data_IF_793284724349
#
_entry.id   IF_793284724349
#
_cell.length_a   1.000
_cell.length_b   1.000
_cell.length_c   1.000
_cell.angle_alpha   90.00
_cell.angle_beta   90.00
_cell.angle_gamma   90.00
#
_symmetry.space_group_name_H-M   'P 1'
#
loop_
_entity.id
_entity.type
_entity.pdbx_description
1 polymer ?
#
# COMPACT_ATOMS: atom_id res chain seq x y z
N UNK A 1 -25.24 -19.73 -12.98
CA UNK A 1 -23.87 -20.82 -13.76
C UNK A 1 -23.05 -19.92 -14.33
N UNK A 2 -21.82 -20.07 -13.18
CA UNK A 2 -20.60 -19.54 -13.38
C UNK A 2 -19.73 -20.49 -14.87
N UNK A 3 -19.54 -19.75 -15.92
CA UNK A 3 -18.64 -20.04 -17.33
C UNK A 3 -17.28 -21.08 -16.82
N UNK A 4 -17.14 -22.25 -17.42
CA UNK A 4 -16.16 -22.85 -17.08
C UNK A 4 -14.62 -22.21 -17.87
N UNK A 5 -13.91 -22.70 -18.18
CA UNK A 5 -12.61 -21.92 -18.63
C UNK A 5 -12.45 -22.49 -19.96
N UNK A 6 -12.75 -23.80 -20.28
CA UNK A 6 -12.64 -24.27 -21.58
C UNK A 6 -13.89 -23.33 -22.28
N UNK A 7 -14.91 -23.24 -21.74
CA UNK A 7 -16.02 -22.78 -22.32
C UNK A 7 -15.89 -21.01 -22.95
N UNK A 8 -15.08 -20.49 -21.85
CA UNK A 8 -14.63 -19.19 -21.71
C UNK A 8 -13.38 -19.02 -22.80
N UNK A 9 -12.47 -20.27 -22.86
CA UNK A 9 -11.50 -20.03 -24.65
C UNK A 9 -12.22 -20.37 -26.03
N UNK A 10 -13.92 -21.46 -26.03
CA UNK A 10 -13.95 -21.41 -27.00
C UNK A 10 -15.17 -20.32 -27.17
N UNK A 11 -15.65 -19.58 -26.16
CA UNK A 11 -16.37 -18.34 -26.91
C UNK A 11 -15.31 -16.93 -27.12
N UNK A 12 -13.78 -16.84 -26.73
CA UNK A 12 -13.05 -16.22 -27.49
C UNK A 12 -12.66 -16.54 -28.85
N UNK A 13 -12.57 -17.99 -29.00
CA UNK A 13 -12.11 -18.62 -29.92
C UNK A 13 -13.49 -18.61 -31.37
N UNK A 14 -14.49 -18.45 -30.92
CA UNK A 14 -15.97 -18.29 -31.80
C UNK A 14 -15.74 -16.85 -32.28
N UNK A 15 -15.70 -15.92 -31.19
CA UNK A 15 -15.97 -14.61 -31.49
C UNK A 15 -14.36 -14.34 -32.44
N UNK A 16 -12.98 -14.48 -32.50
CA UNK A 16 -12.31 -14.19 -33.49
C UNK A 16 -13.12 -14.44 -34.51
N UNK A 17 -13.62 -16.25 -34.82
CA UNK A 17 -13.41 -16.05 -35.80
C UNK A 17 -15.05 -15.27 -36.77
N UNK A 18 -15.58 -15.06 -35.95
CA UNK A 18 -16.57 -14.18 -36.36
C UNK A 18 -16.15 -12.85 -36.76
N UNK A 19 -15.05 -12.34 -36.02
CA UNK A 19 -15.04 -10.88 -36.00
C UNK A 19 -12.99 -11.18 -36.26
N UNK A 20 -12.78 -11.82 -37.60
CA UNK A 20 -10.93 -11.65 -37.37
C UNK A 20 -10.42 -10.60 -37.26
N UNK A 21 -10.90 -9.32 -37.48
CA UNK A 21 -10.18 -8.22 -37.64
C UNK A 21 -10.10 -7.37 -35.78
N UNK A 22 -10.65 -7.65 -34.94
CA UNK A 22 -11.35 -7.39 -34.02
C UNK A 22 -9.57 -7.86 -32.84
N UNK A 23 -9.08 -6.33 -32.96
CA UNK A 23 -8.23 -6.45 -31.80
C UNK A 23 -8.21 -6.58 -30.26
N UNK A 24 -9.38 -6.54 -29.59
CA UNK A 24 -10.16 -6.79 -28.67
C UNK A 24 -10.13 -8.48 -28.61
N UNK A 25 -10.40 -8.85 -29.73
CA UNK A 25 -10.82 -10.26 -29.61
C UNK A 25 -9.58 -11.00 -28.70
N UNK A 26 -8.29 -10.78 -29.93
CA UNK A 26 -7.73 -11.22 -29.52
C UNK A 26 -6.30 -10.77 -28.16
N UNK A 27 -6.74 -9.82 -27.90
CA UNK A 27 -5.91 -8.83 -26.48
C UNK A 27 -6.56 -9.63 -25.50
N UNK A 28 -7.81 -10.63 -25.56
CA UNK A 28 -8.48 -11.04 -24.28
C UNK A 28 -8.40 -12.10 -24.43
N UNK A 29 -8.12 -12.92 -25.68
CA UNK A 29 -7.37 -14.43 -25.53
C UNK A 29 -6.11 -14.78 -25.06
N UNK A 30 -5.38 -13.59 -25.89
CA UNK A 30 -4.04 -13.58 -24.96
C UNK A 30 -4.05 -12.96 -23.40
N UNK A 31 -4.85 -12.43 -22.96
CA UNK A 31 -4.82 -12.53 -21.57
C UNK A 31 -5.10 -13.54 -20.63
N UNK A 32 -5.96 -14.31 -21.26
CA UNK A 32 -6.64 -15.08 -20.73
C UNK A 32 -5.56 -16.59 -20.71
N UNK A 33 -4.82 -16.37 -21.75
CA UNK A 33 -3.50 -17.90 -22.35
C UNK A 33 -2.17 -17.30 -20.76
N UNK A 34 -2.07 -15.73 -21.00
CA UNK A 34 -1.14 -15.97 -19.46
C UNK A 34 -1.56 -16.30 -18.44
N UNK A 35 -3.24 -15.69 -18.45
CA UNK A 35 -3.59 -16.63 -16.58
C UNK A 35 -3.34 -17.81 -16.46
N UNK A 36 -3.76 -18.94 -17.64
CA UNK A 36 -3.00 -19.98 -17.72
C UNK A 36 -1.36 -20.53 -17.64
N UNK A 37 -0.80 -19.68 -18.57
CA UNK A 37 0.76 -19.79 -18.60
C UNK A 37 1.52 -20.16 -17.01
N UNK A 38 0.51 -19.66 -15.98
CA UNK A 38 1.11 -19.98 -14.69
C UNK A 38 1.16 -21.21 -14.57
N UNK A 39 0.56 -22.04 -15.00
CA UNK A 39 0.77 -23.58 -14.66
C UNK A 39 1.11 -24.58 -15.96
N UNK A 40 0.75 -23.76 -17.27
CA UNK A 40 1.70 -24.36 -18.49
C UNK A 40 2.69 -23.56 -19.31
N UNK A 41 3.67 -22.99 -19.06
CA UNK A 41 4.36 -21.80 -20.04
C UNK A 41 3.92 -22.04 -21.41
N UNK A 42 3.82 -23.32 -22.20
CA UNK A 42 3.08 -23.20 -23.45
C UNK A 42 1.89 -22.39 -23.98
N UNK A 43 1.25 -21.53 -23.24
CA UNK A 43 0.44 -20.71 -22.91
C UNK A 43 0.77 -19.43 -23.59
N UNK A 44 2.07 -19.31 -23.17
CA UNK A 44 2.57 -17.96 -23.56
C UNK A 44 3.10 -17.63 -24.85
N UNK A 45 3.49 -18.66 -25.55
CA UNK A 45 3.56 -18.80 -27.11
C UNK A 45 2.17 -18.49 -27.99
N UNK A 46 1.02 -18.76 -27.22
CA UNK A 46 -0.19 -18.22 -27.73
C UNK A 46 -0.58 -16.99 -28.01
N UNK A 47 -0.21 -16.62 -26.36
CA UNK A 47 -0.04 -15.31 -25.99
C UNK A 47 0.33 -14.29 -26.94
N UNK A 48 1.67 -14.69 -27.27
CA UNK A 48 2.39 -13.67 -27.82
C UNK A 48 2.00 -13.98 -29.48
N UNK A 49 1.48 -15.29 -29.96
CA UNK A 49 0.68 -15.09 -30.79
C UNK A 49 -0.50 -14.43 -31.14
N UNK A 50 -0.94 -14.47 -30.40
CA UNK A 50 -2.48 -13.20 -30.29
C UNK A 50 -2.00 -11.88 -30.52
N UNK A 51 -1.65 -11.47 -29.12
CA UNK A 51 -1.01 -10.01 -29.73
C UNK A 51 0.17 -10.06 -31.28
N UNK A 52 0.80 -10.77 -31.23
CA UNK A 52 1.45 -10.65 -32.68
C UNK A 52 0.24 -10.00 -33.97
N UNK A 53 -1.03 -11.08 -33.80
CA UNK A 53 -2.21 -10.97 -34.95
C UNK A 53 -2.88 -9.69 -34.40
N UNK A 54 -2.96 -9.10 -33.04
CA UNK A 54 -3.61 -8.25 -32.85
C UNK A 54 -2.83 -6.91 -33.46
N UNK A 55 -1.64 -6.90 -34.06
CA UNK A 55 -0.71 -5.91 -34.22
C UNK A 55 -0.70 -5.32 -35.30
N UNK A 56 -1.15 -7.03 -36.24
CA UNK A 56 -1.46 -6.90 -37.40
C UNK A 56 -2.77 -6.39 -38.11
N UNK A 57 -3.94 -6.18 -36.84
CA UNK A 57 -5.28 -6.25 -37.37
C UNK A 57 -5.63 -5.01 -37.27
N UNK A 58 -4.81 -4.08 -35.81
CA UNK A 58 -4.71 -2.93 -35.63
C UNK A 58 -4.86 -1.44 -36.53
N UNK A 59 -5.95 -0.78 -36.31
CA UNK A 59 -5.83 0.37 -37.39
C UNK A 59 -4.76 1.10 -36.78
N UNK A 60 -4.83 1.17 -35.19
CA UNK A 60 -3.92 2.01 -34.14
C UNK A 60 -3.46 1.29 -33.16
N UNK A 61 -2.25 1.34 -33.24
CA UNK A 61 -1.54 -0.23 -32.56
C UNK A 61 -1.53 0.38 -30.78
N UNK A 62 -1.52 1.43 -30.29
CA UNK A 62 -1.07 2.47 -29.37
C UNK A 62 -1.58 1.24 -27.96
N UNK A 63 -2.78 0.97 -28.04
CA UNK A 63 -3.63 0.33 -27.29
C UNK A 63 -3.20 -1.38 -27.10
N UNK A 64 -2.85 -1.73 -28.25
CA UNK A 64 -1.96 -3.31 -28.20
C UNK A 64 -0.43 -2.99 -27.51
N UNK A 65 0.31 -1.99 -28.12
CA UNK A 65 1.12 -2.22 -27.26
C UNK A 65 1.15 -1.68 -25.89
N UNK A 66 0.29 -1.03 -25.25
CA UNK A 66 0.04 -0.68 -24.09
C UNK A 66 -0.68 -1.74 -23.43
N UNK A 67 -1.42 -2.67 -23.85
CA UNK A 67 -2.09 -4.22 -23.39
C UNK A 67 -0.64 -4.85 -23.68
N UNK A 68 0.43 -5.01 -24.16
CA UNK A 68 1.52 -6.33 -24.02
C UNK A 68 2.15 -5.25 -23.14
N UNK A 69 2.46 -4.10 -22.73
CA UNK A 69 3.28 -3.35 -21.66
C UNK A 69 2.40 -4.08 -20.68
N UNK A 70 1.26 -3.76 -20.01
CA UNK A 70 0.77 -3.80 -19.10
C UNK A 70 0.79 -5.59 -18.99
N UNK A 71 0.60 -6.18 -19.72
CA UNK A 71 0.37 -7.81 -19.08
C UNK A 71 2.16 -8.24 -18.99
N UNK A 72 3.27 -8.02 -19.46
CA UNK A 72 4.28 -8.02 -19.03
C UNK A 72 4.71 -7.51 -17.69
N UNK A 73 4.24 -6.33 -17.33
CA UNK A 73 4.28 -6.10 -16.26
C UNK A 73 3.61 -7.18 -15.06
N UNK A 74 2.19 -6.97 -15.63
CA UNK A 74 1.69 -7.45 -14.27
C UNK A 74 2.56 -8.99 -14.41
N UNK A 75 2.98 -9.81 -15.09
CA UNK A 75 3.60 -10.68 -14.99
C UNK A 75 4.71 -11.04 -14.05
N UNK A 76 5.58 -9.74 -14.33
CA UNK A 76 6.83 -9.53 -13.58
C UNK A 76 6.65 -9.21 -11.90
N UNK A 77 5.28 -9.02 -12.01
CA UNK A 77 4.78 -8.53 -10.28
C UNK A 77 4.36 -9.67 -9.86
N UNK A 78 4.37 -11.05 -10.59
CA UNK A 78 4.14 -11.90 -10.02
C UNK A 78 5.69 -13.14 -9.46
N UNK A 79 6.09 -12.23 -9.37
CA UNK A 79 8.10 -13.09 -9.07
C UNK A 79 7.90 -14.23 -9.55
N UNK A 80 7.94 -14.75 -10.75
CA UNK A 80 8.28 -15.80 -11.46
C UNK A 80 9.66 -16.09 -11.53
N UNK A 81 9.67 -17.58 -10.37
CA UNK A 81 11.39 -17.96 -10.49
C UNK A 81 11.88 -18.07 -11.84
N UNK A 82 11.57 -18.29 -13.01
CA UNK A 82 12.23 -17.87 -14.22
C UNK A 82 11.72 -17.30 -15.30
N UNK A 83 12.34 -15.81 -16.01
CA UNK A 83 11.49 -15.28 -17.01
C UNK A 83 11.20 -15.90 -18.23
N UNK A 84 9.60 -15.55 -18.88
CA UNK A 84 10.01 -15.83 -20.06
C UNK A 84 10.35 -15.50 -21.26
N UNK A 85 11.44 -16.03 -21.91
CA UNK A 85 11.45 -15.33 -22.81
C UNK A 85 12.56 -14.18 -22.38
N UNK A 86 12.09 -12.42 -23.15
CA UNK A 86 12.20 -11.06 -22.96
C UNK A 86 11.32 -10.58 -22.01
N UNK A 87 10.20 -10.93 -21.52
CA UNK A 87 9.76 -10.99 -20.99
C UNK A 87 9.94 -9.93 -19.60
N UNK A 88 10.82 -9.07 -19.55
CA UNK A 88 11.42 -8.16 -18.26
C UNK A 88 10.69 -6.73 -18.45
N UNK A 89 10.91 -5.90 -17.08
CA UNK A 89 10.28 -4.72 -16.81
C UNK A 89 10.83 -3.88 -18.34
N UNK A 90 12.22 -4.05 -19.23
CA UNK A 90 12.54 -3.52 -20.08
C UNK A 90 12.01 -3.32 -21.18
N UNK A 91 11.44 -4.49 -21.64
CA UNK A 91 10.57 -4.80 -22.37
C UNK A 91 9.41 -4.29 -22.47
N UNK A 92 8.79 -4.51 -21.11
CA UNK A 92 7.44 -3.54 -21.16
C UNK A 92 7.56 -2.25 -21.20
N UNK A 93 8.66 -1.67 -20.87
CA UNK A 93 8.99 -0.39 -21.29
C UNK A 93 8.84 0.38 -22.48
N UNK A 94 9.10 -0.97 -23.22
CA UNK A 94 9.78 -0.75 -24.94
C UNK A 94 8.47 -0.81 -25.49
N UNK A 95 7.56 -1.91 -25.41
CA UNK A 95 6.52 -1.86 -25.50
C UNK A 95 5.26 -0.34 -24.88
N UNK A 96 4.98 0.21 -24.20
CA UNK A 96 4.31 1.16 -23.36
C UNK A 96 5.29 2.69 -24.36
N UNK A 97 6.27 2.72 -24.28
CA UNK A 97 7.08 3.70 -25.13
C UNK A 97 6.79 3.67 -26.82
N UNK A 98 6.42 2.50 -27.37
CA UNK A 98 6.10 2.59 -28.61
C UNK A 98 4.40 3.29 -28.66
N UNK A 99 3.34 2.69 -27.35
CA UNK A 99 2.33 3.11 -27.09
C UNK A 99 2.25 4.96 -27.09
N UNK A 100 2.69 5.11 -26.34
CA UNK A 100 3.23 6.35 -25.83
C UNK A 100 3.52 7.50 -27.21
N UNK A 101 4.53 6.74 -28.07
CA UNK A 101 4.99 7.61 -29.35
C UNK A 101 3.27 7.74 -30.32
N UNK A 102 2.75 6.57 -30.21
CA UNK A 102 1.16 7.43 -30.96
C UNK A 102 0.29 7.91 -30.58
N UNK A 103 0.02 7.35 -29.46
CA UNK A 103 -0.67 8.51 -28.42
C UNK A 103 -0.33 8.52 -27.11
N UNK A 104 0.35 9.83 -26.52
CA UNK A 104 0.45 10.15 -25.26
C UNK A 104 -0.45 9.77 -23.96
N UNK A 105 -1.12 9.03 -24.47
CA UNK A 105 -2.40 9.44 -23.29
C UNK A 105 -1.82 9.43 -21.69
N UNK A 106 -2.19 10.02 -20.76
CA UNK A 106 -2.04 9.79 -19.34
C UNK A 106 -2.37 8.59 -18.54
N UNK A 107 -3.03 7.87 -18.99
CA UNK A 107 -3.05 6.51 -18.25
C UNK A 107 -2.07 4.91 -19.05
N UNK A 108 -0.52 5.61 -20.18
CA UNK A 108 0.19 5.04 -20.45
C UNK A 108 1.34 5.73 -19.73
N UNK A 109 1.70 6.93 -19.33
CA UNK A 109 2.07 7.57 -18.45
C UNK A 109 1.97 7.05 -16.68
N UNK A 110 0.81 6.79 -16.24
CA UNK A 110 0.35 5.65 -15.24
C UNK A 110 1.32 4.71 -15.09
N UNK A 111 1.33 3.49 -16.11
CA UNK A 111 1.64 2.79 -16.23
C UNK A 111 3.50 3.16 -16.43
N UNK A 112 3.75 3.72 -16.79
CA UNK A 112 5.38 3.74 -17.18
C UNK A 112 5.90 4.26 -15.75
N UNK A 113 4.92 4.88 -14.53
CA UNK A 113 5.37 5.52 -13.47
C UNK A 113 5.46 4.24 -12.75
N UNK A 114 4.53 3.11 -12.76
CA UNK A 114 4.44 1.90 -12.23
C UNK A 114 5.64 1.12 -12.44
N UNK A 115 5.98 0.67 -13.60
CA UNK A 115 7.10 0.17 -13.97
C UNK A 115 8.22 0.43 -13.53
N UNK A 116 8.55 1.64 -13.55
CA UNK A 116 9.87 2.55 -13.07
C UNK A 116 9.98 2.33 -11.83
N UNK A 117 8.88 2.12 -10.90
CA UNK A 117 8.98 2.08 -9.60
C UNK A 117 8.66 0.95 -9.30
N UNK A 118 8.86 -0.28 -10.01
CA UNK A 118 9.07 -1.55 -9.80
C UNK A 118 10.33 -2.01 -9.58
N UNK A 119 10.94 -0.73 -10.93
CA UNK A 119 12.60 -1.17 -11.56
C UNK A 119 13.32 -0.39 -10.43
N UNK A 120 12.73 0.22 -9.26
CA UNK A 120 13.39 1.06 -8.18
C UNK A 120 14.12 2.54 -8.99
N UNK A 121 13.42 2.48 -10.27
CA UNK A 121 13.88 4.18 -10.73
C UNK A 121 12.37 4.78 -10.33
N UNK A 122 12.68 5.44 -8.94
CA UNK A 122 12.34 6.34 -8.25
C UNK A 122 11.99 7.76 -8.75
N UNK A 123 13.30 8.43 -8.87
CA UNK A 123 13.07 9.42 -9.55
C UNK A 123 12.41 9.64 -10.59
N UNK A 124 12.88 8.36 -12.16
CA UNK A 124 11.78 8.78 -12.98
C UNK A 124 10.08 7.93 -13.15
N UNK A 125 9.96 7.46 -11.66
CA UNK A 125 8.34 6.73 -11.10
C UNK A 125 7.65 8.26 -10.70
N UNK A 126 8.54 9.26 -9.73
CA UNK A 126 8.09 9.97 -9.24
C UNK A 126 7.17 11.07 -10.61
N UNK A 127 8.47 11.43 -11.53
CA UNK A 127 8.61 12.66 -12.86
C UNK A 127 7.03 11.83 -13.49
N UNK A 128 6.60 10.62 -13.78
CA UNK A 128 5.44 10.22 -14.59
C UNK A 128 4.38 10.75 -13.76
N UNK A 129 4.52 9.96 -12.70
CA UNK A 129 3.63 10.12 -11.35
C UNK A 129 3.21 12.06 -11.29
N UNK A 130 3.34 12.62 -10.97
CA UNK A 130 3.67 14.14 -11.15
C UNK A 130 2.55 14.47 -12.52
N UNK A 131 3.20 14.18 -13.41
CA UNK A 131 2.42 14.04 -15.11
C UNK A 131 1.12 13.92 -14.95
N UNK A 132 0.79 12.74 -14.46
CA UNK A 132 -0.72 12.29 -14.12
C UNK A 132 -1.25 13.05 -13.18
N UNK A 133 -0.87 13.31 -12.29
CA UNK A 133 -1.15 13.85 -11.30
C UNK A 133 -2.17 15.41 -11.53
N UNK A 134 -1.26 16.20 -13.04
CA UNK A 134 -1.46 17.07 -13.17
C UNK A 134 -2.43 17.06 -14.43
N UNK A 135 -2.75 16.20 -14.60
CA UNK A 135 -4.31 15.29 -15.96
C UNK A 135 -5.04 15.75 -15.36
N UNK A 136 -6.23 15.00 -16.03
CA UNK A 136 -7.92 15.18 -15.68
C UNK A 136 -8.29 14.04 -15.34
N UNK A 137 -7.23 12.67 -15.30
CA UNK A 137 -7.30 11.14 -14.70
C UNK A 137 -6.43 11.05 -13.36
N UNK A 138 -5.86 12.21 -13.01
CA UNK A 138 -5.80 12.26 -11.48
C UNK A 138 -6.35 11.49 -10.55
N UNK A 139 -6.14 10.60 -9.55
CA UNK A 139 -7.13 9.75 -9.09
C UNK A 139 -6.52 10.02 -7.62
N UNK A 140 -6.82 9.10 -6.55
CA UNK A 140 -6.43 8.88 -5.19
C UNK A 140 -5.11 8.44 -5.38
N UNK A 141 -5.15 7.02 -5.71
CA UNK A 141 -4.29 6.16 -6.09
C UNK A 141 -2.79 6.45 -6.95
N UNK A 142 -3.27 7.85 -7.84
CA UNK A 142 -1.73 8.49 -8.09
C UNK A 142 -1.03 9.12 -7.40
N UNK A 143 -1.82 10.48 -6.86
CA UNK A 143 -1.55 10.59 -5.20
C UNK A 143 -0.75 10.04 -4.12
N UNK A 144 -0.99 8.62 -4.24
CA UNK A 144 -0.60 7.52 -3.12
C UNK A 144 0.66 7.51 -4.12
N UNK A 145 0.41 6.96 -4.87
CA UNK A 145 1.83 6.58 -5.48
C UNK A 145 3.00 7.72 -5.38
N UNK A 146 2.82 8.49 -6.16
CA UNK A 146 3.56 9.90 -5.76
C UNK A 146 4.17 9.62 -4.39
N UNK A 147 3.22 10.28 -3.06
CA UNK A 147 3.59 10.30 -2.48
C UNK A 147 4.79 9.03 -1.81
N UNK A 148 4.51 7.84 -1.70
CA UNK A 148 5.32 6.84 -1.13
C UNK A 148 6.54 6.52 -2.20
N UNK A 149 6.28 7.54 -3.54
CA UNK A 149 8.07 7.22 -4.34
C UNK A 149 8.37 8.14 -3.68
N UNK A 150 8.32 10.16 -3.28
CA UNK A 150 9.14 11.01 -2.69
C UNK A 150 9.37 10.62 -0.95
N UNK A 151 8.63 9.57 -0.41
CA UNK A 151 8.90 8.77 0.95
C UNK A 151 10.32 8.37 0.54
N UNK A 152 9.80 7.71 -0.09
CA UNK A 152 11.59 6.16 -0.55
C UNK A 152 12.60 7.28 -0.97
N UNK A 153 12.26 8.38 -1.86
CA UNK A 153 13.54 9.20 -2.35
C UNK A 153 13.66 9.95 -0.96
N UNK A 154 13.61 9.94 0.24
CA UNK A 154 13.61 10.94 1.60
C UNK A 154 13.42 11.91 1.76
N UNK A 155 12.52 12.68 0.73
CA UNK A 155 11.96 13.85 0.43
C UNK A 155 11.52 14.49 1.99
N UNK A 156 11.28 15.88 1.91
CA UNK A 156 10.53 16.41 3.30
C UNK A 156 9.38 15.61 3.57
N UNK A 157 8.81 15.47 4.53
CA UNK A 157 8.45 15.07 5.13
C UNK A 157 6.81 15.73 5.04
N UNK A 158 7.01 16.93 5.06
CA UNK A 158 5.53 17.83 4.60
C UNK A 158 5.38 17.80 2.92
N UNK A 159 5.84 17.85 2.12
CA UNK A 159 6.34 17.71 0.61
C UNK A 159 5.21 16.39 0.30
N UNK A 160 5.36 15.15 1.09
CA UNK A 160 4.94 13.70 1.44
C UNK A 160 3.14 14.10 1.37
N UNK A 161 3.59 14.62 2.91
CA UNK A 161 2.07 15.21 3.34
C UNK A 161 0.79 15.97 2.01
N UNK A 162 2.01 16.96 1.49
CA UNK A 162 0.65 17.71 0.88
C UNK A 162 0.01 16.34 -0.06
N UNK A 163 1.27 15.55 -1.16
CA UNK A 163 0.25 14.34 -1.87
C UNK A 163 -0.12 13.87 -1.71
N UNK A 164 -0.34 13.70 0.15
CA UNK A 164 -1.78 12.57 0.55
C UNK A 164 -2.66 13.48 1.11
N UNK A 165 -2.78 14.66 1.10
CA UNK A 165 -3.72 15.37 1.55
C UNK A 165 -4.36 15.86 -0.19
N UNK A 166 -4.00 15.92 -1.40
CA UNK A 166 -4.38 15.99 -2.38
C UNK A 166 -5.07 14.25 -2.68
N UNK A 167 -4.56 13.43 -2.28
CA UNK A 167 -4.73 11.73 -2.32
C UNK A 167 -6.43 11.71 -1.54
N UNK A 168 -6.41 12.39 -0.25
CA UNK A 168 -7.69 12.29 0.91
C UNK A 168 -8.85 13.23 -0.16
N UNK A 169 -8.44 14.18 -0.33
CA UNK A 169 -9.38 15.02 -1.00
C UNK A 169 -9.77 14.36 -2.45
N UNK A 170 -9.26 14.03 -2.64
CA UNK A 170 -10.30 13.53 -4.13
C UNK A 170 -10.64 11.62 -4.14
N UNK A 171 -10.80 11.64 -2.94
CA UNK A 171 -11.58 10.11 -1.76
C UNK A 171 -13.23 10.87 -2.10
N UNK A 172 -13.77 9.88 -2.22
CA UNK A 172 -15.42 10.10 -1.73
C UNK A 172 -15.68 10.85 -0.04
N UNK A 173 -16.35 11.85 -0.23
CA UNK A 173 -16.46 12.29 1.41
C UNK A 173 -17.77 11.96 2.02
N UNK A 174 -18.33 11.46 3.03
CA UNK A 174 -17.15 11.05 4.00
C UNK A 174 -16.06 9.95 3.20
N UNK A 175 -14.74 9.55 3.83
CA UNK A 175 -13.76 9.32 3.04
C UNK A 175 -14.62 7.45 3.48
N UNK A 176 -14.79 6.38 2.74
CA UNK A 176 -15.22 4.97 2.68
C UNK A 176 -14.64 3.83 2.79
N UNK A 177 -15.17 2.75 3.57
CA UNK A 177 -14.15 1.67 4.00
C UNK A 177 -13.28 1.30 2.75
N UNK A 178 -13.43 1.31 1.43
CA UNK A 178 -12.64 1.12 -0.14
C UNK A 178 -11.21 2.34 0.23
N UNK A 179 -11.83 3.78 0.84
CA UNK A 179 -10.38 4.24 0.44
C UNK A 179 -9.91 4.68 2.10
N UNK A 180 -10.34 4.08 3.12
CA UNK A 180 -9.65 4.28 4.41
C UNK A 180 -8.36 4.13 4.66
N UNK A 181 -7.93 3.08 4.07
CA UNK A 181 -6.27 2.86 4.20
C UNK A 181 -5.57 3.98 3.80
N UNK A 182 -5.79 4.94 2.85
CA UNK A 182 -5.31 5.93 3.08
C UNK A 182 -4.97 7.18 4.10
N UNK A 183 -5.91 7.10 5.20
CA UNK A 183 -5.81 7.67 6.59
C UNK A 183 -4.78 7.15 6.98
N UNK A 184 -4.78 5.90 7.16
CA UNK A 184 -3.79 4.89 7.80
C UNK A 184 -2.45 5.56 7.41
N UNK A 185 -1.92 5.52 6.27
CA UNK A 185 -1.08 6.14 5.63
C UNK A 185 -0.44 7.21 5.81
N UNK A 186 -1.63 8.10 5.62
CA UNK A 186 -1.37 9.80 6.00
C UNK A 186 -1.42 10.35 7.27
N UNK A 187 -1.68 9.22 8.74
CA UNK A 187 -1.03 9.30 9.61
C UNK A 187 -0.53 8.75 10.22
N UNK A 188 0.49 8.10 9.73
CA UNK A 188 1.66 7.52 9.53
C UNK A 188 2.72 8.47 9.23
N UNK A 189 2.61 9.25 8.25
CA UNK A 189 3.36 10.25 7.69
C UNK A 189 3.55 10.95 8.40
N UNK A 190 2.33 11.85 8.97
CA UNK A 190 2.28 12.45 9.82
C UNK A 190 3.10 12.51 11.37
N UNK A 191 2.79 11.50 11.99
CA UNK A 191 2.91 11.19 12.92
C UNK A 191 5.32 11.32 12.86
N UNK A 192 5.51 10.68 11.54
CA UNK A 192 7.08 10.76 11.11
C UNK A 192 7.48 12.21 11.04
N UNK A 193 6.55 13.27 10.48
CA UNK A 193 6.88 15.21 10.59
C UNK A 193 6.37 15.49 11.69
N UNK A 194 6.21 14.48 12.95
CA UNK A 194 5.70 15.12 14.57
C UNK A 194 4.55 15.71 14.79
N UNK A 195 3.69 15.76 13.45
CA UNK A 195 2.20 16.11 13.57
C UNK A 195 1.18 15.02 14.45
N UNK A 196 1.64 14.93 15.70
CA UNK A 196 0.97 13.69 15.90
C UNK A 196 -0.72 13.97 16.52
N UNK A 197 -1.26 15.51 16.39
CA UNK A 197 -2.51 15.52 16.14
C UNK A 197 -3.33 15.25 15.26
N UNK A 198 -2.74 15.76 13.94
CA UNK A 198 -3.04 15.22 12.51
C UNK A 198 -3.28 13.67 12.39
N UNK A 199 -2.48 13.20 13.02
CA UNK A 199 -2.01 11.53 12.50
C UNK A 199 -3.57 11.39 13.62
N UNK A 200 -3.95 11.61 14.87
CA UNK A 200 -4.72 11.08 15.67
C UNK A 200 -6.55 11.71 14.96
N UNK A 201 -6.63 12.53 14.37
CA UNK A 201 -7.55 12.85 13.37
C UNK A 201 -7.85 12.03 11.95
N UNK A 202 -6.38 11.27 11.23
CA UNK A 202 -6.80 10.29 10.68
C UNK A 202 -7.15 9.47 11.07
N UNK A 203 -6.38 8.65 12.22
CA UNK A 203 -6.99 7.54 13.07
C UNK A 203 -8.44 7.38 13.17
N UNK A 204 -9.16 8.50 13.50
CA UNK A 204 -10.54 8.82 14.00
C UNK A 204 -11.64 8.77 13.00
N UNK A 205 -11.24 9.30 11.71
CA UNK A 205 -11.59 8.89 10.42
C UNK A 205 -11.73 7.66 9.86
N UNK A 206 -10.27 6.98 10.23
CA UNK A 206 -10.39 5.71 9.55
C UNK A 206 -11.24 4.37 10.33
N UNK A 207 -11.40 4.99 11.75
CA UNK A 207 -12.47 4.51 12.89
C UNK A 207 -13.83 4.25 12.48
N UNK A 208 -14.11 5.70 11.73
CA UNK A 208 -15.51 5.68 11.59
C UNK A 208 -15.38 4.97 9.55
N UNK A 209 -14.94 5.35 9.01
CA UNK A 209 -15.13 4.55 7.99
C UNK A 209 -15.27 3.09 7.87
N UNK A 210 -14.48 2.62 8.89
CA UNK A 210 -14.25 1.02 8.96
C UNK A 210 -15.47 0.61 9.84
N UNK A 211 -16.42 1.80 10.85
CA UNK A 211 -17.28 1.81 11.32
C UNK A 211 -16.80 0.57 12.89
N UNK A 212 -15.43 0.80 12.88
CA UNK A 212 -15.10 0.29 14.45
C UNK A 212 -14.43 -0.70 14.45
N UNK A 213 -14.48 -1.33 12.90
CA UNK A 213 -13.93 -3.03 12.41
C UNK A 213 -12.47 -2.73 12.79
N UNK A 214 -11.70 -2.72 13.97
CA UNK A 214 -10.47 -3.10 13.89
C UNK A 214 -9.90 -3.65 14.83
N UNK A 215 -8.51 -4.02 14.86
CA UNK A 215 -7.74 -5.01 15.77
C UNK A 215 -6.90 -4.43 16.61
N UNK A 216 -6.02 -5.21 17.29
CA UNK A 216 -5.08 -4.73 18.38
C UNK A 216 -4.36 -3.13 17.72
N UNK A 217 -3.86 -4.03 16.81
CA UNK A 217 -2.54 -3.24 16.00
C UNK A 217 -3.36 -1.44 15.63
N UNK A 218 -4.21 -1.59 15.21
CA UNK A 218 -5.00 -0.08 15.25
C UNK A 218 -4.95 0.42 16.51
N UNK A 219 -5.42 -0.28 17.46
CA UNK A 219 -5.05 0.97 19.15
C UNK A 219 -4.06 0.91 19.39
N UNK A 220 -2.89 0.16 19.21
CA UNK A 220 -1.31 0.45 19.31
C UNK A 220 -1.05 1.29 18.72
N UNK A 221 -1.01 1.51 17.45
CA UNK A 221 -0.60 2.96 16.77
C UNK A 221 -1.43 4.13 16.81
N UNK A 222 -2.59 3.79 16.89
CA UNK A 222 -3.52 5.46 17.69
C UNK A 222 -3.18 5.70 19.12
N UNK A 223 -2.60 4.72 20.03
CA UNK A 223 -2.17 5.19 21.72
C UNK A 223 -0.59 5.57 21.37
N UNK A 224 0.42 5.07 20.19
CA UNK A 224 1.55 6.09 20.17
C UNK A 224 1.20 7.89 19.90
N UNK A 225 0.41 7.82 19.08
CA UNK A 225 -0.13 8.94 18.40
C UNK A 225 -0.84 10.09 19.43
N UNK A 226 -1.78 9.37 20.44
CA UNK A 226 -2.50 10.14 20.90
C UNK A 226 -0.93 10.19 22.36
N UNK A 227 -0.55 9.08 23.17
CA UNK A 227 0.95 10.05 24.13
C UNK A 227 1.72 10.83 22.75
N UNK A 228 1.84 10.64 22.00
CA UNK A 228 2.97 12.11 20.86
C UNK A 228 2.11 13.50 21.23
N UNK A 229 0.97 13.19 21.12
CA UNK A 229 -0.11 14.82 20.84
C UNK A 229 -0.64 15.11 22.25
N UNK A 230 0.32 14.54 23.03
CA UNK A 230 -0.11 14.35 24.80
C UNK A 230 -1.43 13.83 25.79
N UNK A 231 -2.34 12.94 25.05
CA UNK A 231 -3.44 13.00 25.28
C UNK A 231 -3.93 11.71 26.16
N UNK A 232 -2.83 11.89 26.93
CA UNK A 232 -2.57 10.94 28.13
C UNK A 232 -3.84 9.59 28.04
N UNK A 233 -5.00 10.65 28.72
CA UNK A 233 -5.86 9.74 29.07
C UNK A 233 -6.47 8.87 27.50
N UNK A 234 -6.85 9.03 26.36
CA UNK A 234 -6.43 8.45 25.02
C UNK A 234 -5.84 7.26 24.80
N UNK A 235 -4.71 7.70 25.40
CA UNK A 235 -3.54 6.82 25.06
C UNK A 235 -3.50 5.71 26.33
N UNK A 236 -4.12 5.82 27.00
CA UNK A 236 -4.86 4.75 28.02
C UNK A 236 -6.08 3.87 27.61
N UNK A 237 -6.75 4.44 27.23
CA UNK A 237 -7.77 3.53 26.79
C UNK A 237 -7.09 3.07 24.94
N UNK A 238 -6.93 3.51 24.53
CA UNK A 238 -6.35 2.47 23.40
C UNK A 238 -5.44 1.28 23.70
N UNK A 239 -4.11 1.91 24.64
CA UNK A 239 -3.30 0.71 25.05
C UNK A 239 -4.33 -0.47 25.77
N UNK A 240 -5.63 0.05 26.71
CA UNK A 240 -6.26 -1.29 27.19
C UNK A 240 -6.75 -2.03 26.54
N UNK A 241 -7.80 -1.10 25.34
CA UNK A 241 -8.05 -2.13 24.27
C UNK A 241 -7.38 -3.18 23.22
N UNK A 242 -6.31 -2.96 22.75
CA UNK A 242 -4.91 -3.58 22.65
C UNK A 242 -4.96 -5.07 23.60
N UNK A 243 -4.95 -4.37 24.19
CA UNK A 243 -4.15 -5.54 25.53
C UNK A 243 -5.50 -6.73 25.83
N UNK A 244 -6.89 -6.06 25.45
CA UNK A 244 -7.91 -6.75 26.03
C UNK A 244 -8.27 -7.81 24.87
N UNK A 245 -7.48 -7.13 23.60
CA UNK A 245 -8.06 -7.78 22.37
C UNK A 245 -6.72 -9.48 22.31
N UNK A 246 -5.66 -8.19 22.51
CA UNK A 246 -4.15 -9.15 22.57
C UNK A 246 -3.85 -9.15 23.73
N UNK A 247 -3.80 -10.04 25.03
CA UNK A 247 -3.62 -10.04 26.26
C UNK A 247 -2.46 -10.80 26.23
N UNK A 248 -1.79 -11.59 25.79
CA UNK A 248 -0.46 -12.49 25.24
C UNK A 248 0.53 -11.60 25.24
N UNK A 249 0.84 -10.26 24.41
CA UNK A 249 1.35 -9.53 23.77
C UNK A 249 2.36 -8.52 25.00
N UNK A 250 3.55 -8.72 25.29
CA UNK A 250 4.39 -8.01 26.30
C UNK A 250 4.30 -6.75 26.04
N UNK A 251 4.45 -6.47 24.57
CA UNK A 251 4.81 -4.98 24.32
C UNK A 251 3.56 -4.29 24.60
N UNK A 252 2.42 -4.69 24.17
CA UNK A 252 1.18 -3.83 24.83
C UNK A 252 1.06 -3.57 26.11
N UNK A 253 1.59 -4.59 27.27
CA UNK A 253 1.70 -4.13 28.49
C UNK A 253 2.53 -3.46 28.99
N UNK A 254 3.94 -3.17 27.98
CA UNK A 254 4.99 -2.33 28.44
C UNK A 254 4.57 -1.06 28.11
N UNK A 255 4.24 -0.80 26.90
CA UNK A 255 3.79 0.45 26.20
C UNK A 255 2.84 1.17 27.30
N UNK A 256 1.46 0.18 28.04
CA UNK A 256 0.87 0.83 28.94
C UNK A 256 1.86 1.00 30.65
N UNK A 257 2.51 0.77 30.78
CA UNK A 257 3.63 1.40 31.74
C UNK A 257 4.35 2.64 30.86
N UNK A 258 4.80 2.88 30.17
CA UNK A 258 4.95 3.82 29.05
C UNK A 258 4.11 5.08 29.51
N UNK A 259 3.13 4.78 29.46
CA UNK A 259 1.90 5.66 29.53
C UNK A 259 1.47 6.34 30.29
N UNK A 260 1.52 5.16 31.99
CA UNK A 260 1.58 5.65 32.98
C UNK A 260 2.75 6.45 33.88
N UNK A 261 3.94 5.68 33.26
CA UNK A 261 4.86 6.46 33.33
C UNK A 261 4.89 8.21 33.06
N UNK A 262 4.48 8.09 31.83
CA UNK A 262 4.15 9.53 31.33
C UNK A 262 3.43 10.53 32.13
N UNK A 263 1.96 10.07 32.38
CA UNK A 263 1.63 10.56 33.56
C UNK A 263 1.59 10.45 34.77
N UNK A 264 2.88 9.63 35.23
CA UNK A 264 3.33 9.95 36.49
C UNK A 264 2.86 9.68 37.58
N UNK A 265 2.29 8.29 37.06
CA UNK A 265 2.04 6.73 37.73
C UNK A 265 2.95 5.80 38.18
N UNK A 266 3.75 6.13 38.84
CA UNK A 266 5.33 5.40 38.64
C UNK A 266 4.85 4.10 39.34
N UNK A 267 4.38 3.98 40.28
CA UNK A 267 3.63 2.70 40.94
C UNK A 267 2.71 1.59 40.08
N UNK A 268 1.97 1.94 39.56
CA UNK A 268 1.33 1.77 39.05
C UNK A 268 2.42 0.97 37.80
N UNK A 269 3.11 1.59 36.88
CA UNK A 269 3.97 1.53 36.16
C UNK A 269 4.76 0.16 36.19
N UNK A 270 5.43 0.46 37.96
CA UNK A 270 6.00 -0.92 38.00
C UNK A 270 5.62 -1.59 38.25
N UNK A 271 4.40 -1.73 38.84
CA UNK A 271 4.08 -2.89 39.17
C UNK A 271 3.19 -3.69 37.86
N UNK A 272 2.93 -2.95 36.80
CA UNK A 272 2.58 -3.79 35.57
C UNK A 272 4.21 -4.22 34.92
N UNK A 273 5.28 -3.50 35.18
CA UNK A 273 6.60 -4.01 34.65
C UNK A 273 7.33 -5.06 35.40
N UNK A 274 7.13 -5.28 36.57
CA UNK A 274 7.18 -6.76 37.65
C UNK A 274 6.59 -7.99 37.10
N UNK A 275 4.66 -7.63 36.75
CA UNK A 275 4.15 -8.72 36.02
C UNK A 275 4.64 -9.17 34.65
N UNK A 276 4.96 -8.43 33.98
CA UNK A 276 5.91 -8.50 32.37
C UNK A 276 7.45 -9.30 33.07
N UNK A 277 8.11 -9.23 34.13
CA UNK A 277 8.94 -9.82 34.21
C UNK A 277 8.84 -11.53 34.71
N UNK A 278 7.81 -11.48 35.60
CA UNK A 278 7.19 -12.37 35.99
C UNK A 278 6.43 -13.74 34.91
N UNK A 279 6.08 -13.30 33.67
CA UNK A 279 5.59 -13.93 32.41
C UNK A 279 7.22 -14.38 31.95
N UNK A 280 7.99 -12.94 31.14
CA UNK A 280 9.25 -13.35 30.72
C UNK A 280 10.81 -12.48 31.71
N UNK A 281 11.25 -13.33 32.18
CA UNK A 281 12.27 -12.38 32.88
C UNK A 281 13.93 -12.31 32.41
N UNK A 282 13.11 -12.12 31.11
CA UNK A 282 14.94 -11.82 30.48
C UNK A 282 14.34 -10.28 29.17
N UNK A 283 12.65 -10.08 29.36
CA UNK A 283 12.29 -8.77 28.80
C UNK A 283 13.13 -7.44 29.23
N UNK A 284 14.25 -6.98 28.46
CA UNK A 284 14.95 -6.03 28.49
C UNK A 284 14.42 -5.02 29.19
N UNK A 285 12.97 -4.45 27.90
CA UNK A 285 12.35 -2.88 27.96
C UNK A 285 12.08 -2.44 29.13
N UNK A 286 11.39 -4.19 30.15
CA UNK A 286 10.92 -3.81 31.54
C UNK A 286 12.14 -3.47 32.15
N UNK A 287 13.25 -3.76 32.31
CA UNK A 287 14.30 -3.85 33.22
C UNK A 287 14.75 -2.11 32.86
N UNK A 288 14.77 -1.41 31.90
CA UNK A 288 15.08 -0.41 31.55
C UNK A 288 13.37 0.92 31.80
N UNK A 289 12.38 0.10 32.02
CA UNK A 289 11.81 1.27 32.12
C UNK A 289 11.74 0.98 33.43
N UNK A 290 11.60 0.18 34.75
CA UNK A 290 11.67 0.31 36.18
C UNK A 290 12.80 0.88 36.28
N UNK A 291 13.79 0.97 36.09
CA UNK A 291 15.39 1.87 36.21
C UNK A 291 14.52 3.38 35.85
N UNK A 292 13.96 3.55 34.68
CA UNK A 292 13.20 5.17 35.00
C UNK A 292 12.43 5.57 35.73
N UNK A 293 11.36 4.33 36.28
CA UNK A 293 10.58 4.50 37.49
C UNK A 293 11.25 5.06 38.76
N UNK A 294 12.15 3.54 39.05
CA UNK A 294 12.94 4.44 40.28
C UNK A 294 13.73 5.85 40.26
N UNK A 295 14.05 5.66 39.30
CA UNK A 295 14.73 7.85 38.96
C UNK A 295 13.58 8.67 39.04
N UNK A 296 12.52 8.65 38.70
CA UNK A 296 11.27 9.47 39.12
C UNK A 296 10.80 9.47 40.66
N UNK A 297 10.62 8.31 41.31
CA UNK A 297 9.94 7.80 42.79
C UNK A 297 11.06 8.66 43.86
N UNK A 298 11.92 8.30 43.54
CA UNK A 298 13.55 8.83 44.40
C UNK A 298 13.13 10.55 44.40
N UNK A 299 13.10 10.88 43.31
CA UNK A 299 12.91 12.99 43.04
C UNK A 299 11.78 12.93 43.73
N UNK A 300 10.63 11.93 43.68
CA UNK A 300 9.00 12.72 44.67
C UNK A 300 9.40 12.72 45.99
N UNK A 301 10.62 11.76 46.45
CA UNK A 301 10.93 11.77 47.89
C UNK A 301 11.30 12.65 48.49
N UNK A 302 11.84 13.10 47.50
CA UNK A 302 13.37 14.27 48.15
C UNK A 302 12.95 15.61 47.74
N UNK A 303 11.96 15.95 46.93
CA UNK A 303 11.00 17.28 46.72
C UNK A 303 9.91 17.23 48.01
#
# INVERSE_FOLDING_TARGET
TQMSADEYEKLLDDFIRQFPSSTDGYIRRANYYVAKGKDDQSYFDKAVADFNQALKVAAKKDDVYYNIAKLIYGYQLSKPETTYKDWTYDTALKNLRQAMAIDPLPVYTQLEGDILFAQQDYAGALAAYEKVNASNIASPATFFSAAKTKELLKADPKEVIVLMDSCIARCPQPVTSAFAPYLLERAQMNLNANQARNAMLDYDAYFKAVNGQVNDMFYYYREQAALKARQYQRALDDIAKAIELNPKDLTYKAEQAVVNLRVGRYEEAVQILNNILKEDPKYAEAYRLLGLCQIQLKKTDEA
#
